data_IF_363515406484
#
_entry.id   IF_363515406484
#
_cell.length_a   1.000
_cell.length_b   1.000
_cell.length_c   1.000
_cell.angle_alpha   90.00
_cell.angle_beta   90.00
_cell.angle_gamma   90.00
#
_symmetry.space_group_name_H-M   'P 1'
#
loop_
_entity.id
_entity.type
_entity.pdbx_description
1 polymer ?
#
# COMPACT_ATOMS: atom_id res chain seq x y z
N UNK A 1 11.78 6.18 36.97
CA UNK A 1 10.75 5.80 35.88
C UNK A 1 11.14 5.71 34.48
N UNK A 2 10.19 4.86 33.52
CA UNK A 2 10.53 4.30 32.51
C UNK A 2 9.76 5.18 31.51
N UNK A 3 10.17 6.12 31.10
CA UNK A 3 8.98 7.35 30.30
C UNK A 3 9.11 6.54 28.83
N UNK A 4 7.70 6.67 28.14
CA UNK A 4 7.43 6.07 26.93
C UNK A 4 6.02 6.58 26.58
N UNK A 5 6.24 6.73 25.19
CA UNK A 5 5.30 7.41 23.94
C UNK A 5 3.83 6.12 24.41
N UNK A 6 2.73 6.39 24.51
CA UNK A 6 1.26 5.11 25.03
C UNK A 6 0.18 5.57 24.04
N UNK A 7 -0.67 4.82 23.53
CA UNK A 7 -1.46 4.97 22.32
C UNK A 7 -2.70 5.56 23.89
N UNK A 8 -3.46 6.80 23.37
CA UNK A 8 -4.70 7.02 24.34
C UNK A 8 -5.52 5.72 24.92
N UNK A 9 -5.64 4.70 23.80
CA UNK A 9 -6.51 3.57 23.61
C UNK A 9 -5.78 2.74 24.62
N UNK A 10 -4.43 2.58 24.82
CA UNK A 10 -4.23 1.99 25.93
C UNK A 10 -3.90 2.70 27.31
N UNK A 11 -3.83 3.84 27.28
CA UNK A 11 -3.93 4.92 28.40
C UNK A 11 -5.05 4.09 29.89
N UNK A 12 -4.50 4.18 30.82
CA UNK A 12 -5.64 3.37 32.51
C UNK A 12 -5.24 4.38 32.99
N UNK A 13 -6.88 4.97 34.05
CA UNK A 13 -7.36 5.70 35.40
C UNK A 13 -5.63 5.51 36.28
N UNK A 14 -5.27 6.63 36.78
CA UNK A 14 -3.98 6.60 37.78
C UNK A 14 -2.53 6.45 36.73
N UNK A 15 -2.96 6.11 35.91
CA UNK A 15 -1.42 6.86 34.75
C UNK A 15 -0.90 8.07 34.67
N UNK A 16 0.87 7.98 35.08
CA UNK A 16 1.14 9.65 34.93
C UNK A 16 1.21 9.92 33.29
N UNK A 17 0.83 10.76 33.01
CA UNK A 17 1.07 11.69 31.87
C UNK A 17 2.14 13.09 31.70
N UNK A 18 2.81 13.23 30.90
CA UNK A 18 3.50 14.35 30.36
C UNK A 18 2.36 15.92 30.47
N UNK A 19 2.57 16.34 30.97
CA UNK A 19 1.83 17.82 30.88
C UNK A 19 2.85 18.91 30.99
N UNK A 20 2.08 20.25 29.96
CA UNK A 20 2.87 21.70 29.82
C UNK A 20 1.90 22.60 30.92
N UNK A 21 2.18 23.01 32.30
CA UNK A 21 1.83 23.63 32.62
C UNK A 21 2.80 25.31 33.64
N UNK A 22 2.02 25.91 33.93
CA UNK A 22 2.68 27.28 34.59
C UNK A 22 3.87 27.43 33.97
N UNK A 23 4.98 26.91 32.18
CA UNK A 23 5.98 27.36 32.02
C UNK A 23 6.70 25.99 32.14
N UNK A 24 6.34 25.04 32.98
CA UNK A 24 6.89 23.67 33.45
C UNK A 24 6.30 22.62 32.60
N UNK A 25 7.52 21.47 32.18
CA UNK A 25 7.00 20.32 32.59
C UNK A 25 6.73 19.32 33.79
N UNK A 26 5.41 18.90 33.61
CA UNK A 26 5.24 18.25 35.15
C UNK A 26 4.58 17.14 34.56
N UNK A 27 4.29 16.09 35.81
CA UNK A 27 3.72 14.81 35.19
C UNK A 27 1.98 14.77 36.35
N UNK A 28 1.03 14.72 35.34
CA UNK A 28 -0.29 14.78 35.98
C UNK A 28 -1.06 13.46 36.09
N UNK A 29 -2.02 13.02 36.63
CA UNK A 29 -2.57 11.41 36.70
C UNK A 29 -4.02 11.59 35.84
N UNK A 30 -4.00 10.51 35.27
CA UNK A 30 -5.36 10.13 34.02
C UNK A 30 -6.29 10.05 35.36
N UNK A 31 -7.59 10.58 35.30
CA UNK A 31 -8.67 10.44 36.24
C UNK A 31 -9.98 9.78 35.44
N UNK A 32 -9.67 10.01 33.82
CA UNK A 32 -10.82 9.40 33.15
C UNK A 32 -10.52 9.33 31.78
N UNK A 33 -10.48 8.16 31.26
CA UNK A 33 -10.45 7.92 29.85
C UNK A 33 -11.99 7.68 29.00
N UNK A 34 -12.75 8.47 28.05
CA UNK A 34 -13.69 8.20 27.88
C UNK A 34 -13.91 8.24 25.94
N UNK A 35 -14.53 7.32 25.55
CA UNK A 35 -14.74 7.42 23.58
C UNK A 35 -15.82 8.65 23.51
N UNK A 36 -15.79 9.57 22.85
CA UNK A 36 -16.19 10.25 22.16
C UNK A 36 -17.08 10.20 21.05
N UNK A 37 -16.64 8.88 20.08
CA UNK A 37 -17.20 8.61 18.84
C UNK A 37 -16.53 9.14 17.54
N UNK A 38 -16.85 9.27 16.40
CA UNK A 38 -16.22 9.32 15.00
C UNK A 38 -16.42 11.39 15.31
N UNK A 39 -15.23 11.79 15.28
CA UNK A 39 -14.94 13.65 14.95
C UNK A 39 -14.09 13.70 14.28
N UNK A 40 -14.05 15.02 13.35
CA UNK A 40 -13.04 15.59 12.05
C UNK A 40 -12.38 16.03 13.15
N UNK A 41 -10.92 15.07 13.72
CA UNK A 41 -9.97 15.47 13.89
C UNK A 41 -8.45 15.92 13.13
N UNK A 42 -7.98 16.69 13.65
CA UNK A 42 -6.14 17.47 13.05
C UNK A 42 -5.23 16.91 13.69
N UNK A 43 -3.69 17.03 13.39
CA UNK A 43 -2.73 16.72 13.51
C UNK A 43 -1.97 17.79 12.94
N UNK A 44 -0.62 17.73 13.37
CA UNK A 44 0.35 18.93 12.75
C UNK A 44 1.54 18.23 13.07
N UNK A 45 3.03 18.63 12.22
CA UNK A 45 4.21 18.01 11.76
C UNK A 45 4.86 18.97 12.55
N UNK A 46 6.14 18.59 13.68
CA UNK A 46 7.00 19.81 14.20
C UNK A 46 8.22 18.91 13.61
N UNK A 47 8.94 19.37 13.50
CA UNK A 47 10.26 19.56 13.05
C UNK A 47 11.15 19.05 14.20
N UNK A 48 12.02 18.04 14.17
CA UNK A 48 12.87 17.94 14.72
C UNK A 48 12.29 16.64 16.03
N UNK A 49 11.26 17.23 16.98
CA UNK A 49 10.90 16.54 17.97
C UNK A 49 10.01 15.62 18.02
N UNK A 50 8.90 15.99 16.58
CA UNK A 50 7.49 14.75 16.63
C UNK A 50 7.05 14.99 17.80
N UNK A 51 6.66 16.09 18.55
CA UNK A 51 5.66 16.46 19.34
C UNK A 51 5.42 17.64 20.11
N UNK A 52 3.86 18.02 20.27
CA UNK A 52 3.79 19.43 20.59
C UNK A 52 2.62 18.98 21.68
N UNK A 53 2.09 20.71 22.70
CA UNK A 53 1.64 20.61 23.70
C UNK A 53 0.37 21.01 23.09
N UNK A 54 -0.91 20.02 23.17
CA UNK A 54 -2.23 20.49 22.79
C UNK A 54 -3.07 20.44 24.41
N UNK A 55 -3.94 21.77 24.41
CA UNK A 55 -4.24 22.19 26.06
C UNK A 55 -3.62 21.40 26.86
N UNK A 56 -2.35 21.55 27.47
CA UNK A 56 -1.27 21.72 28.35
C UNK A 56 -0.76 20.10 28.15
N UNK A 57 -1.41 19.01 27.28
CA UNK A 57 -0.78 17.95 27.41
C UNK A 57 0.21 17.79 26.24
N UNK A 58 1.18 16.85 26.89
CA UNK A 58 2.46 16.77 25.80
C UNK A 58 2.02 15.26 25.21
N UNK A 59 1.87 15.58 23.94
CA UNK A 59 1.25 14.44 22.59
C UNK A 59 2.55 14.39 21.57
N UNK A 60 2.25 13.59 20.82
CA UNK A 60 3.25 12.96 19.55
C UNK A 60 2.34 13.24 18.48
N UNK A 61 3.34 13.68 16.93
CA UNK A 61 2.75 13.53 15.93
C UNK A 61 2.26 12.40 15.44
N UNK A 62 1.64 12.11 14.66
CA UNK A 62 1.02 10.90 13.94
C UNK A 62 2.18 9.93 13.20
N UNK A 63 2.71 9.43 13.93
CA UNK A 63 3.19 7.97 13.37
C UNK A 63 2.68 6.90 12.75
N UNK A 64 2.90 6.89 11.26
CA UNK A 64 2.02 5.59 10.88
C UNK A 64 2.65 4.77 11.38
N UNK A 65 1.99 3.86 12.00
CA UNK A 65 3.26 2.24 12.49
C UNK A 65 1.90 1.42 12.05
N UNK A 66 2.68 0.66 10.95
CA UNK A 66 1.93 -0.29 9.79
C UNK A 66 1.22 0.22 8.82
N UNK A 67 0.43 -0.87 8.39
CA UNK A 67 -0.25 -0.96 6.89
C UNK A 67 -1.35 0.37 6.61
N UNK A 68 -1.17 0.89 5.55
CA UNK A 68 -1.62 2.18 5.52
C UNK A 68 -2.79 1.83 3.95
N UNK A 69 -3.88 1.88 4.43
CA UNK A 69 -5.16 1.65 3.75
C UNK A 69 -5.86 3.19 2.88
N UNK A 70 -6.25 3.76 1.85
CA UNK A 70 -6.72 4.52 0.84
C UNK A 70 -7.67 3.69 0.68
N UNK A 71 -9.26 4.05 1.00
CA UNK A 71 -10.40 3.45 0.54
C UNK A 71 -10.81 2.03 1.46
N UNK A 72 -9.45 1.93 2.42
CA UNK A 72 -10.09 0.25 2.75
C UNK A 72 -9.62 0.64 4.73
N UNK A 73 -10.36 -0.24 5.12
CA UNK A 73 -10.21 -0.22 6.84
C UNK A 73 -9.35 -1.15 7.56
N UNK A 74 -9.10 -2.26 6.39
CA UNK A 74 -8.28 -3.94 6.62
C UNK A 74 -7.29 -4.24 5.25
N UNK A 75 -5.97 -3.20 5.31
CA UNK A 75 -4.90 -3.08 4.64
C UNK A 75 -4.59 -4.50 4.73
N UNK A 76 -4.16 -5.52 4.04
CA UNK A 76 -2.95 -6.37 4.08
C UNK A 76 -2.10 -6.45 3.60
N UNK A 77 -1.37 -5.01 2.80
CA UNK A 77 -0.26 -4.40 2.21
C UNK A 77 0.20 -3.74 3.37
N UNK A 78 1.51 -2.92 3.40
CA UNK A 78 2.05 -1.59 3.82
C UNK A 78 1.48 -0.28 3.44
N UNK A 79 1.37 -0.86 1.61
CA UNK A 79 0.08 0.25 1.46
C UNK A 79 -0.67 -0.31 0.69
N UNK A 80 -1.98 0.08 1.11
CA UNK A 80 -3.29 -0.29 -0.01
C UNK A 80 -4.15 0.38 -0.06
N UNK A 81 -4.62 0.38 -1.71
CA UNK A 81 -5.44 1.71 -2.17
C UNK A 81 -7.03 1.05 -3.17
N UNK A 82 -8.29 0.47 -2.10
CA UNK A 82 -9.07 0.53 -2.62
C UNK A 82 -9.48 1.50 -3.66
N UNK A 83 -8.71 1.21 -5.14
CA UNK A 83 -9.11 1.98 -6.19
C UNK A 83 -7.78 1.97 -7.18
N UNK A 84 -7.84 3.28 -7.63
CA UNK A 84 -6.73 4.00 -8.89
C UNK A 84 -5.90 4.76 -7.94
N UNK A 85 -4.57 4.17 -7.83
CA UNK A 85 -3.78 5.15 -7.51
C UNK A 85 -3.01 6.28 -8.78
N UNK A 86 -3.05 7.62 -9.12
CA UNK A 86 -2.83 8.47 -9.40
C UNK A 86 -1.33 8.95 -8.82
N UNK A 87 -0.39 8.72 -9.80
CA UNK A 87 0.95 9.35 -9.12
C UNK A 87 1.57 9.70 -10.82
N UNK A 88 2.81 10.95 -10.46
CA UNK A 88 3.99 10.83 -11.38
C UNK A 88 4.76 10.14 -11.37
N UNK A 89 4.96 9.10 -10.95
CA UNK A 89 5.60 8.21 -11.06
C UNK A 89 5.86 6.73 -10.33
N UNK A 90 6.37 5.54 -10.88
CA UNK A 90 6.25 4.37 -9.80
C UNK A 90 7.83 3.95 -9.96
N UNK A 91 8.45 4.35 -8.99
CA UNK A 91 9.73 3.87 -9.22
C UNK A 91 10.15 2.74 -8.54
N UNK A 92 10.88 1.27 -8.84
CA UNK A 92 11.52 0.79 -8.62
C UNK A 92 12.73 1.17 -7.55
N UNK A 93 12.86 1.15 -6.89
CA UNK A 93 14.91 1.31 -6.35
C UNK A 93 15.43 -0.09 -6.80
N UNK A 94 16.51 -0.42 -7.64
CA UNK A 94 16.95 -1.70 -8.36
C UNK A 94 18.44 -1.08 -8.82
N UNK A 95 18.67 -0.19 -7.89
CA UNK A 95 20.70 -0.78 -7.93
C UNK A 95 21.12 -1.71 -6.99
N UNK A 96 22.07 -1.84 -7.68
CA UNK A 96 22.96 -2.62 -6.94
C UNK A 96 23.31 -2.82 -5.63
N UNK A 97 23.43 -1.68 -4.92
CA UNK A 97 23.85 -1.76 -3.92
C UNK A 97 22.78 -2.28 -2.69
N UNK A 98 21.04 -2.08 -3.62
CA UNK A 98 19.86 -2.22 -2.92
C UNK A 98 19.79 -3.98 -2.98
N UNK A 99 20.53 -4.72 -3.82
CA UNK A 99 20.73 -5.76 -3.97
C UNK A 99 21.37 -6.83 -3.61
N UNK A 100 21.68 -8.16 -3.26
CA UNK A 100 22.06 -8.98 -2.90
C UNK A 100 22.45 -10.61 -3.97
N UNK A 101 22.97 -11.09 -3.70
CA UNK A 101 23.01 -12.03 -4.76
C UNK A 101 22.55 -12.12 -5.99
N UNK A 102 23.10 -11.63 -6.72
CA UNK A 102 22.95 -11.41 -8.35
C UNK A 102 23.16 -12.23 -9.12
N UNK A 103 22.25 -13.18 -9.93
CA UNK A 103 22.70 -14.10 -10.90
C UNK A 103 21.66 -13.55 -12.37
N UNK A 104 22.64 -13.53 -13.06
CA UNK A 104 21.92 -13.39 -14.92
C UNK A 104 21.53 -14.73 -14.94
N UNK A 105 20.62 -14.70 -15.99
CA UNK A 105 19.59 -15.41 -16.69
C UNK A 105 20.91 -15.70 -17.88
N UNK A 106 20.64 -17.06 -18.42
CA UNK A 106 21.00 -18.08 -18.93
C UNK A 106 20.14 -18.13 -20.58
N UNK A 107 20.47 -18.36 -21.72
CA UNK A 107 19.81 -19.18 -22.63
C UNK A 107 18.66 -19.70 -22.49
N UNK A 108 19.05 -20.61 -21.90
CA UNK A 108 18.05 -21.92 -21.05
C UNK A 108 17.13 -21.17 -20.57
N UNK A 109 16.99 -20.43 -20.12
CA UNK A 109 16.11 -19.27 -18.78
C UNK A 109 15.28 -18.99 -19.96
N UNK A 110 15.54 -18.65 -21.18
CA UNK A 110 14.66 -17.81 -21.83
C UNK A 110 14.06 -18.67 -23.22
N UNK A 111 14.49 -19.11 -23.58
CA UNK A 111 14.11 -20.39 -24.13
C UNK A 111 12.52 -21.10 -23.94
N UNK A 112 12.27 -21.53 -21.80
CA UNK A 112 11.31 -21.40 -21.52
C UNK A 112 10.33 -20.35 -21.49
N UNK A 113 10.54 -19.25 -21.55
CA UNK A 113 9.66 -18.14 -21.29
C UNK A 113 8.88 -17.46 -22.25
N UNK A 114 8.95 -18.26 -23.70
CA UNK A 114 7.85 -18.18 -24.73
C UNK A 114 6.99 -18.98 -24.61
N UNK A 115 7.35 -20.12 -24.34
CA UNK A 115 6.19 -20.94 -24.16
C UNK A 115 4.80 -20.23 -23.31
N UNK A 116 5.92 -19.88 -21.82
CA UNK A 116 4.73 -19.71 -20.73
C UNK A 116 3.94 -18.12 -21.17
N UNK A 117 4.57 -17.26 -21.92
CA UNK A 117 4.11 -16.04 -22.78
C UNK A 117 2.62 -16.49 -23.33
N UNK A 118 3.27 -16.81 -24.58
CA UNK A 118 1.98 -17.69 -25.47
C UNK A 118 1.05 -18.86 -24.72
N UNK A 119 1.13 -19.22 -23.41
CA UNK A 119 0.19 -19.98 -22.37
C UNK A 119 -0.61 -19.18 -21.98
N UNK A 120 -0.47 -18.01 -21.74
CA UNK A 120 -0.70 -16.71 -20.76
C UNK A 120 -1.97 -16.05 -21.02
N UNK A 121 -2.86 -16.02 -20.81
CA UNK A 121 -4.51 -15.51 -20.94
C UNK A 121 -4.40 -14.57 -20.74
N UNK A 122 -4.87 -13.65 -21.70
CA UNK A 122 -5.26 -12.48 -20.96
C UNK A 122 -7.25 -12.20 -20.95
N UNK A 123 -7.55 -11.70 -20.09
CA UNK A 123 -8.87 -11.88 -19.40
C UNK A 123 -9.79 -10.69 -19.63
N UNK A 124 -11.14 -10.12 -19.95
CA UNK A 124 -11.49 -9.01 -19.49
C UNK A 124 -12.23 -9.24 -18.23
N UNK A 125 -12.75 -8.25 -17.27
CA UNK A 125 -13.15 -8.23 -15.67
C UNK A 125 -13.55 -7.74 -15.18
N UNK A 126 -14.89 -7.49 -13.87
CA UNK A 126 -15.53 -6.83 -13.15
C UNK A 126 -14.74 -6.77 -12.28
N UNK A 127 -14.41 -6.01 -11.42
CA UNK A 127 -14.27 -6.67 -9.80
C UNK A 127 -15.38 -6.66 -9.03
N UNK A 128 -15.18 -7.64 -7.91
CA UNK A 128 -16.31 -7.76 -7.03
C UNK A 128 -17.49 -6.31 -6.49
N UNK A 129 -16.76 -5.72 -6.35
CA UNK A 129 -16.83 -4.33 -6.27
C UNK A 129 -17.04 -3.45 -7.36
N UNK A 130 -17.26 -3.73 -8.47
CA UNK A 130 -17.50 -2.52 -9.62
C UNK A 130 -18.69 -2.73 -9.69
N UNK A 131 -19.31 -1.36 -9.33
CA UNK A 131 -20.76 -1.01 -9.30
C UNK A 131 -20.89 -1.17 -10.71
N UNK A 132 -22.11 -1.83 -11.02
CA UNK A 132 -23.19 -2.55 -12.43
C UNK A 132 -23.60 -0.79 -12.46
N UNK A 133 -23.55 0.17 -13.66
CA UNK A 133 -24.37 1.15 -13.87
C UNK A 133 -25.91 0.70 -14.49
N UNK A 134 -26.54 0.31 -13.32
CA UNK A 134 -28.27 0.29 -13.76
C UNK A 134 -29.64 1.55 -13.23
N UNK A 135 -29.49 2.24 -13.89
CA UNK A 135 -30.63 3.09 -13.92
C UNK A 135 -31.15 3.05 -12.92
N UNK A 136 -30.71 3.55 -11.49
CA UNK A 136 -31.61 4.91 -10.81
C UNK A 136 -30.43 5.37 -9.81
N UNK A 137 -29.57 6.59 -9.91
CA UNK A 137 -28.49 7.71 -9.36
C UNK A 137 -29.42 7.67 -8.10
N UNK A 138 -29.00 7.79 -6.62
CA UNK A 138 -29.44 8.34 -5.54
C UNK A 138 -28.36 7.47 -4.79
N UNK A 139 -26.89 8.15 -4.54
CA UNK A 139 -25.57 8.36 -3.22
C UNK A 139 -24.78 9.10 -3.89
N UNK A 140 -24.44 10.13 -3.20
CA UNK A 140 -23.42 10.76 -3.54
C UNK A 140 -22.30 9.96 -2.86
N UNK A 141 -21.28 9.42 -3.55
CA UNK A 141 -20.26 8.20 -2.59
C UNK A 141 -18.98 9.15 -3.29
N UNK A 142 -18.28 9.84 -1.80
CA UNK A 142 -16.79 9.71 -2.27
C UNK A 142 -16.02 8.76 -3.16
N UNK A 143 -15.41 8.53 -3.83
CA UNK A 143 -14.66 7.29 -4.21
C UNK A 143 -14.94 6.76 -5.83
N UNK A 144 -16.09 7.14 -6.31
CA UNK A 144 -16.16 6.93 -7.95
C UNK A 144 -15.42 7.45 -8.75
N UNK A 145 -14.16 7.47 -9.26
CA UNK A 145 -13.38 7.39 -10.53
C UNK A 145 -14.60 6.08 -11.67
N UNK A 146 -15.17 7.44 -11.88
CA UNK A 146 -16.00 7.14 -13.34
C UNK A 146 -16.19 5.66 -13.98
N UNK A 147 -16.54 4.99 -12.94
CA UNK A 147 -16.80 3.52 -13.27
C UNK A 147 -18.36 3.64 -14.96
N UNK A 148 -17.94 4.36 -15.54
CA UNK A 148 -18.81 4.07 -17.18
C UNK A 148 -17.80 3.34 -17.96
N UNK A 149 -16.61 3.05 -17.20
CA UNK A 149 -15.84 2.43 -18.44
C UNK A 149 -16.27 0.54 -18.54
N UNK A 150 -16.95 -0.07 -18.87
CA UNK A 150 -16.44 -1.52 -19.21
C UNK A 150 -16.03 -2.40 -18.30
N UNK A 151 -15.51 -3.77 -18.60
CA UNK A 151 -14.68 -4.56 -18.39
C UNK A 151 -13.24 -4.41 -18.39
N UNK A 152 -12.65 -4.33 -17.16
CA UNK A 152 -11.12 -4.10 -17.39
C UNK A 152 -10.47 -5.14 -17.95
N UNK A 153 -9.18 -4.94 -18.56
CA UNK A 153 -8.00 -5.74 -19.37
C UNK A 153 -7.56 -6.03 -18.28
N UNK A 154 -6.89 -7.71 -18.01
CA UNK A 154 -5.15 -8.13 -17.35
C UNK A 154 -5.13 -9.82 -17.47
N UNK A 155 -4.88 -10.32 -16.87
CA UNK A 155 -4.32 -11.74 -16.69
C UNK A 155 -5.02 -11.58 -15.16
N UNK A 156 -5.53 -12.99 -14.71
CA UNK A 156 -6.14 -13.76 -13.53
C UNK A 156 -5.17 -14.41 -12.66
N UNK A 157 -4.54 -14.10 -11.37
CA UNK A 157 -3.39 -14.67 -10.84
C UNK A 157 -3.19 -15.91 -11.21
N UNK A 158 -4.44 -16.89 -10.74
CA UNK A 158 -4.48 -18.33 -10.88
C UNK A 158 -3.69 -18.80 -12.13
N UNK A 159 -4.44 -18.42 -13.09
CA UNK A 159 -4.11 -18.45 -14.31
C UNK A 159 -2.98 -17.92 -15.06
N UNK A 160 -2.37 -16.89 -14.36
CA UNK A 160 -0.79 -16.30 -14.73
C UNK A 160 0.22 -16.72 -14.74
N UNK A 161 1.00 -16.61 -15.42
CA UNK A 161 2.93 -17.08 -15.11
C UNK A 161 3.31 -16.99 -13.70
N UNK A 162 3.75 -17.71 -12.92
CA UNK A 162 3.94 -17.59 -11.54
C UNK A 162 5.42 -16.22 -11.76
N UNK A 163 6.02 -16.61 -12.39
CA UNK A 163 6.76 -15.63 -12.48
C UNK A 163 6.23 -13.62 -12.32
N UNK A 164 5.03 -13.42 -12.74
CA UNK A 164 4.63 -12.45 -12.76
C UNK A 164 3.95 -11.83 -11.55
N UNK A 165 3.77 -13.32 -10.48
CA UNK A 165 2.62 -13.03 -9.44
C UNK A 165 3.73 -12.21 -8.37
N UNK A 166 2.22 -11.72 -7.68
CA UNK A 166 2.95 -10.83 -6.52
C UNK A 166 3.38 -12.13 -5.18
N UNK A 167 3.92 -11.96 -3.99
CA UNK A 167 4.45 -13.06 -3.05
C UNK A 167 3.74 -14.03 -2.80
N UNK A 168 2.42 -12.88 -2.54
CA UNK A 168 1.36 -13.92 -1.90
C UNK A 168 -0.13 -14.80 -2.64
N UNK A 169 0.88 -14.18 -4.22
CA UNK A 169 0.29 -15.12 -5.54
C UNK A 169 -1.21 -14.70 -6.25
N UNK A 170 -1.60 -13.67 -5.22
CA UNK A 170 -2.98 -12.80 -5.31
C UNK A 170 -2.95 -11.60 -6.33
N UNK A 171 -2.01 -11.21 -6.53
CA UNK A 171 -1.64 -10.34 -7.55
C UNK A 171 -0.76 -10.11 -8.89
N UNK A 172 -1.03 -9.32 -9.72
CA UNK A 172 0.49 -9.18 -11.26
C UNK A 172 1.22 -7.91 -10.63
N UNK A 173 2.12 -8.42 -10.20
CA UNK A 173 3.53 -7.28 -9.59
C UNK A 173 3.71 -7.34 -11.22
N UNK A 174 3.92 -5.32 -11.39
CA UNK A 174 4.03 -4.90 -12.94
C UNK A 174 5.41 -4.72 -12.69
N UNK A 175 6.12 -4.99 -12.22
CA UNK A 175 7.42 -4.91 -12.56
C UNK A 175 8.18 -6.17 -12.69
N UNK A 176 8.08 -7.49 -12.24
CA UNK A 176 8.07 -8.62 -12.47
C UNK A 176 7.34 -8.95 -13.50
N UNK A 177 6.07 -8.47 -13.92
CA UNK A 177 5.56 -9.09 -15.56
C UNK A 177 6.19 -7.58 -16.81
N UNK A 178 6.80 -6.58 -16.35
CA UNK A 178 7.34 -5.49 -17.21
C UNK A 178 8.90 -6.66 -17.64
N UNK A 179 9.55 -7.12 -16.45
CA UNK A 179 10.63 -7.92 -16.80
C UNK A 179 11.00 -9.43 -17.67
N UNK A 180 9.28 -9.66 -17.38
CA UNK A 180 8.90 -11.21 -18.06
C UNK A 180 8.80 -10.93 -19.50
N UNK A 181 8.41 -9.96 -19.62
CA UNK A 181 7.85 -9.61 -20.96
C UNK A 181 9.20 -9.24 -21.80
N UNK A 182 10.19 -8.42 -21.09
CA UNK A 182 11.60 -8.58 -21.75
C UNK A 182 12.47 -9.31 -22.09
N UNK A 183 12.18 -10.33 -21.17
CA UNK A 183 12.64 -11.50 -21.50
C UNK A 183 12.45 -12.37 -22.33
N UNK A 184 10.63 -12.48 -22.70
CA UNK A 184 10.31 -13.05 -24.26
C UNK A 184 10.97 -12.31 -25.50
N UNK A 185 11.02 -10.83 -24.77
CA UNK A 185 11.60 -10.18 -26.29
C UNK A 185 12.98 -10.20 -26.33
N UNK A 186 13.52 -10.62 -25.58
CA UNK A 186 15.22 -10.99 -25.73
C UNK A 186 14.93 -12.18 -26.01
N UNK A 187 14.45 -13.35 -26.12
CA UNK A 187 14.07 -14.98 -26.69
C UNK A 187 13.76 -14.38 -28.22
N UNK A 188 12.57 -13.60 -28.25
CA UNK A 188 12.54 -13.49 -29.80
C UNK A 188 13.51 -13.06 -30.96
N UNK A 189 13.96 -11.81 -29.90
CA UNK A 189 15.21 -11.52 -30.72
C UNK A 189 16.25 -12.05 -30.86
N UNK A 190 16.94 -13.68 -30.09
CA UNK A 190 17.59 -14.45 -30.52
C UNK A 190 17.08 -15.66 -31.49
N UNK A 191 16.19 -15.65 -31.62
CA UNK A 191 15.65 -16.55 -32.37
C UNK A 191 15.72 -16.20 -34.15
N UNK A 192 15.23 -14.72 -34.15
CA UNK A 192 15.27 -13.69 -35.37
C UNK A 192 16.82 -13.89 -36.12
N UNK A 193 17.76 -13.70 -35.25
CA UNK A 193 19.23 -13.67 -35.42
C UNK A 193 19.79 -14.68 -35.99
N UNK A 194 18.65 -16.05 -36.15
CA UNK A 194 19.54 -17.44 -36.16
C UNK A 194 18.89 -17.76 -37.40
N UNK A 195 18.05 -17.13 -38.09
CA UNK A 195 17.77 -17.59 -39.37
C UNK A 195 18.41 -16.62 -39.99
#
# INVERSE_FOLDING_TARGET
MNQRWTKVKNLKIGAQIAVYDNGALAWDEVVSVKSVGREKVYDIEVENSHNFVGNGILAHNTYIFGNVGIGTTTPTHQLEVAGDIGATGFVNLSTREAKKDIEYLTSADYEQVLAKISGARVATYWYNDDMTYGTNRTYETYGSDDLTGGKRLGLIAEEAPREVLSADGQGVDLYKLASFTLMGVKALSGEVISV
#
